data_IF_895319418762
#
_entry.id   IF_895319418762
#
_cell.length_a   1.000
_cell.length_b   1.000
_cell.length_c   1.000
_cell.angle_alpha   90.00
_cell.angle_beta   90.00
_cell.angle_gamma   90.00
#
_symmetry.space_group_name_H-M   'P 1'
#
loop_
_entity.id
_entity.type
_entity.pdbx_description
1 polymer ?
#
# COMPACT_ATOMS: atom_id res chain seq x y z
N UNK A 1 1.03 -19.94 13.63
CA UNK A 1 0.74 -18.89 14.95
C UNK A 1 -0.57 -18.37 14.32
N UNK A 2 -1.54 -18.36 16.21
CA UNK A 2 -2.41 -17.41 16.11
C UNK A 2 -2.41 -15.89 16.49
N UNK A 3 -2.50 -14.92 15.76
CA UNK A 3 -2.71 -13.80 15.37
C UNK A 3 -3.88 -13.38 16.35
N UNK A 4 -5.16 -14.32 16.87
CA UNK A 4 -5.94 -14.37 17.50
C UNK A 4 -5.53 -14.11 18.76
N UNK A 5 -4.58 -14.99 20.22
CA UNK A 5 -4.08 -14.24 20.81
C UNK A 5 -3.57 -12.55 21.24
N UNK A 6 -2.77 -12.25 20.66
CA UNK A 6 -2.76 -10.70 19.85
C UNK A 6 -3.74 -10.10 19.73
N UNK A 7 -4.77 -10.08 19.15
CA UNK A 7 -6.23 -9.32 18.91
C UNK A 7 -6.83 -9.55 20.44
N UNK A 8 -7.16 -10.49 21.08
CA UNK A 8 -7.39 -10.97 22.46
C UNK A 8 -6.74 -10.13 23.24
N UNK A 9 -5.83 -10.42 23.67
CA UNK A 9 -4.74 -9.31 24.28
C UNK A 9 -5.31 -7.46 24.04
N UNK A 10 -5.23 -7.41 22.73
CA UNK A 10 -5.56 -6.09 22.54
C UNK A 10 -6.85 -5.35 23.54
N UNK A 11 -7.70 -6.85 23.10
CA UNK A 11 -9.33 -6.42 23.63
C UNK A 11 -9.48 -6.37 24.96
N UNK A 12 -8.55 -6.89 25.64
CA UNK A 12 -8.57 -7.66 27.23
C UNK A 12 -7.90 -6.90 27.82
N UNK A 13 -6.65 -6.29 27.20
CA UNK A 13 -5.60 -5.91 27.23
C UNK A 13 -5.57 -4.55 28.56
N UNK A 14 -5.37 -4.98 29.78
CA UNK A 14 -5.08 -4.09 30.95
C UNK A 14 -4.29 -2.74 30.94
N UNK A 15 -4.01 -1.87 31.67
CA UNK A 15 -3.32 -1.21 32.44
C UNK A 15 -2.21 -2.13 33.15
N UNK A 16 -0.69 -1.67 33.19
CA UNK A 16 0.00 -2.48 34.60
C UNK A 16 -0.13 -1.46 35.61
N UNK A 17 -0.25 -0.13 34.81
CA UNK A 17 -0.43 1.01 36.48
C UNK A 17 0.71 1.64 37.00
N UNK A 18 1.98 1.25 35.88
CA UNK A 18 3.65 1.58 35.88
C UNK A 18 3.38 2.25 34.65
N UNK A 19 3.87 3.95 34.60
CA UNK A 19 4.38 5.00 33.46
C UNK A 19 5.64 4.51 33.55
N UNK A 20 6.10 4.78 31.89
CA UNK A 20 7.52 4.87 31.72
C UNK A 20 8.07 6.17 32.30
N UNK A 21 9.28 6.11 32.46
CA UNK A 21 9.64 7.17 32.94
C UNK A 21 10.06 8.41 31.68
N UNK A 22 10.24 8.06 30.90
CA UNK A 22 10.81 8.96 29.45
C UNK A 22 9.48 9.74 28.69
N UNK A 23 8.36 9.17 28.20
CA UNK A 23 6.96 9.43 27.75
C UNK A 23 6.06 9.39 28.91
N UNK A 24 5.70 8.44 29.75
CA UNK A 24 4.90 8.82 30.74
C UNK A 24 3.95 8.16 30.34
N UNK A 25 3.99 6.76 29.51
CA UNK A 25 3.09 6.06 29.13
C UNK A 25 3.24 4.48 29.81
N UNK A 26 1.59 4.20 29.76
CA UNK A 26 2.05 3.11 30.53
C UNK A 26 2.39 1.97 30.06
N UNK A 27 3.19 1.41 30.70
CA UNK A 27 3.62 -0.12 30.28
C UNK A 27 2.57 -1.34 29.23
N UNK A 28 1.58 -1.24 29.75
CA UNK A 28 0.59 -1.99 29.06
C UNK A 28 0.17 -1.99 27.81
N UNK A 29 0.31 -0.20 27.12
CA UNK A 29 0.28 0.15 25.80
C UNK A 29 1.33 -0.55 25.02
N UNK A 30 2.74 -0.57 25.83
CA UNK A 30 3.91 -1.12 24.36
C UNK A 30 3.52 -3.19 24.63
N UNK A 31 2.99 -3.19 25.85
CA UNK A 31 2.69 -5.29 25.80
C UNK A 31 1.60 -5.56 25.23
N UNK A 32 0.31 -4.55 24.88
CA UNK A 32 -1.11 -5.58 24.35
C UNK A 32 -1.26 -4.64 23.00
N UNK A 33 -1.51 -2.68 23.09
CA UNK A 33 -1.48 -2.18 21.82
C UNK A 33 -0.64 -2.42 21.24
N UNK A 34 0.54 -2.12 21.43
CA UNK A 34 1.65 -1.53 20.03
C UNK A 34 1.86 -3.29 19.37
N UNK A 35 1.69 -4.12 19.96
CA UNK A 35 1.91 -5.22 18.76
C UNK A 35 0.20 -5.13 18.15
N UNK A 36 -0.79 -4.87 18.46
CA UNK A 36 -1.86 -5.27 17.39
C UNK A 36 -1.86 -4.07 16.36
N UNK A 37 -1.34 -2.61 16.62
CA UNK A 37 -0.94 -1.74 15.67
C UNK A 37 0.00 -2.25 15.11
N UNK A 38 0.76 -2.64 15.30
CA UNK A 38 1.77 -3.40 13.79
C UNK A 38 1.29 -4.38 13.16
N UNK A 39 0.62 -5.21 13.94
CA UNK A 39 0.23 -6.23 13.21
C UNK A 39 -1.12 -5.80 11.81
N UNK A 40 -1.83 -4.49 12.33
CA UNK A 40 -2.75 -4.16 11.06
C UNK A 40 -1.78 -3.29 10.43
N UNK A 41 -1.08 -2.61 10.84
CA UNK A 41 0.17 -1.94 10.30
C UNK A 41 0.49 -2.70 8.72
N UNK A 42 0.90 -3.59 9.09
CA UNK A 42 1.83 -4.95 8.68
C UNK A 42 0.97 -5.28 7.31
N UNK A 43 -0.19 -5.69 7.76
CA UNK A 43 -1.40 -6.13 6.93
C UNK A 43 -1.73 -5.11 5.87
N UNK A 44 -1.64 -3.62 6.06
CA UNK A 44 -2.12 -2.79 5.52
C UNK A 44 -1.67 -2.40 4.27
N UNK A 45 0.14 -2.45 5.09
CA UNK A 45 1.21 -2.47 4.10
C UNK A 45 1.02 -3.63 3.21
N UNK A 46 1.24 -4.73 3.29
CA UNK A 46 1.16 -5.64 2.00
C UNK A 46 -0.16 -5.07 1.38
N UNK A 47 -1.34 -5.07 1.92
CA UNK A 47 -2.49 -4.58 1.00
C UNK A 47 -2.28 -4.23 0.25
N UNK A 48 -1.79 -2.58 0.33
CA UNK A 48 -0.98 -1.58 -0.25
C UNK A 48 -0.15 -2.06 -1.06
N UNK A 49 0.97 -2.82 -1.11
CA UNK A 49 1.80 -3.24 -1.80
C UNK A 49 0.95 -4.09 -2.93
N UNK A 50 0.17 -5.11 -2.56
CA UNK A 50 -0.35 -5.95 -3.96
C UNK A 50 -1.58 -4.76 -4.75
N UNK A 51 -2.25 -3.88 -3.62
CA UNK A 51 -3.02 -3.15 -4.77
C UNK A 51 -1.99 -2.31 -5.69
N UNK A 52 -0.66 -1.62 -5.63
CA UNK A 52 -0.12 -1.05 -6.26
C UNK A 52 0.64 -1.98 -7.43
N UNK A 53 1.45 -3.21 -6.48
CA UNK A 53 1.40 -3.76 -7.73
C UNK A 53 0.44 -4.26 -9.00
N UNK A 54 -1.15 -4.90 -8.24
CA UNK A 54 -1.91 -5.01 -9.41
C UNK A 54 -2.78 -3.87 -10.32
N UNK A 55 -2.04 -2.64 -9.67
CA UNK A 55 -2.82 -1.22 -10.59
C UNK A 55 -1.87 -1.22 -11.30
N UNK A 56 -0.26 -1.39 -11.39
CA UNK A 56 0.80 -1.06 -11.89
C UNK A 56 0.56 -2.34 -13.58
N UNK A 57 0.56 -3.93 -12.82
CA UNK A 57 0.40 -4.51 -14.31
C UNK A 57 -1.63 -4.28 -14.62
N UNK A 58 -2.95 -3.59 -13.90
CA UNK A 58 -3.34 -3.31 -14.76
C UNK A 58 -3.29 -1.78 -15.53
N UNK A 59 -2.19 -1.00 -15.06
CA UNK A 59 -1.72 -0.10 -16.06
C UNK A 59 -1.14 -0.31 -17.47
N UNK A 60 -0.27 -1.72 -17.51
CA UNK A 60 0.94 -2.12 -18.23
C UNK A 60 -0.43 -2.71 -19.17
N UNK A 61 -1.18 -3.95 -18.54
CA UNK A 61 -2.23 -4.86 -19.35
C UNK A 61 -3.23 -3.93 -20.21
N UNK A 62 -4.12 -2.73 -19.86
CA UNK A 62 -5.16 -2.36 -20.47
C UNK A 62 -4.67 -0.73 -21.05
N UNK A 63 -2.94 -0.63 -21.25
CA UNK A 63 -2.70 0.33 -21.72
C UNK A 63 -1.90 1.47 -21.75
N UNK A 64 -1.52 1.70 -20.20
CA UNK A 64 -0.83 2.52 -20.08
C UNK A 64 0.84 2.29 -20.40
N UNK A 65 1.42 1.20 -21.64
CA UNK A 65 2.66 1.44 -21.92
C UNK A 65 2.47 0.70 -23.36
N UNK A 66 2.16 1.21 -24.42
CA UNK A 66 2.25 1.02 -25.43
C UNK A 66 3.56 1.17 -25.87
N UNK A 67 4.12 0.41 -25.39
CA UNK A 67 5.81 -0.40 -26.17
C UNK A 67 5.71 -0.89 -27.51
N UNK A 68 4.72 -0.84 -28.13
CA UNK A 68 4.20 -1.10 -29.55
C UNK A 68 3.51 -0.19 -29.97
N UNK A 69 3.29 0.99 -30.41
CA UNK A 69 2.91 1.91 -30.95
C UNK A 69 3.87 2.85 -31.47
N UNK A 70 4.36 2.31 -32.76
CA UNK A 70 4.89 3.01 -33.63
C UNK A 70 3.89 4.30 -34.66
N UNK A 71 3.77 5.40 -33.60
CA UNK A 71 3.16 6.44 -34.05
C UNK A 71 4.11 7.92 -34.44
N UNK A 72 5.28 7.54 -34.39
CA UNK A 72 6.26 8.44 -35.63
C UNK A 72 5.86 8.39 -36.73
N UNK A 73 4.31 7.53 -37.30
CA UNK A 73 4.05 7.52 -38.24
C UNK A 73 2.98 8.90 -38.49
N UNK A 74 3.28 9.60 -39.10
CA UNK A 74 2.12 10.91 -39.45
C UNK A 74 0.64 10.16 -39.70
N UNK A 75 -0.38 10.71 -39.24
CA UNK A 75 -1.88 10.52 -39.80
C UNK A 75 -1.41 10.51 -40.86
N UNK A 76 -2.74 9.68 -41.56
CA UNK A 76 -3.09 9.70 -43.40
C UNK A 76 -3.33 10.87 -43.54
N UNK A 77 -4.11 11.77 -42.28
CA UNK A 77 -4.35 13.11 -42.91
C UNK A 77 -3.17 13.82 -43.08
N UNK A 78 -1.85 13.86 -41.67
CA UNK A 78 -0.81 15.01 -41.84
C UNK A 78 0.13 14.45 -42.92
N UNK A 79 -0.18 13.68 -43.65
CA UNK A 79 0.55 13.09 -44.66
C UNK A 79 0.16 13.88 -46.27
N UNK A 80 -1.33 13.76 -46.14
CA UNK A 80 -1.76 14.62 -46.87
C UNK A 80 -2.03 15.84 -46.99
N UNK A 81 -1.58 16.69 -45.96
CA UNK A 81 -1.30 17.53 -45.72
C UNK A 81 0.30 18.46 -46.39
N UNK A 82 1.23 17.54 -45.89
CA UNK A 82 2.34 17.51 -46.44
C UNK A 82 2.67 17.65 -48.00
N UNK A 83 2.23 16.59 -48.40
CA UNK A 83 2.08 16.62 -49.89
C UNK A 83 1.53 17.82 -50.66
N UNK A 84 0.53 18.15 -50.44
CA UNK A 84 -0.19 19.11 -50.52
C UNK A 84 0.83 20.71 -50.30
N UNK A 85 2.07 20.85 -49.83
CA UNK A 85 2.29 21.91 -49.42
C UNK A 85 3.88 22.22 -50.54
#
# INVERSE_FOLDING_TARGET
QSYWQQVQLYLHGGSFGVADPQFGIDLGFYAFDLPFYRLVLSYLFVGAFLAFIANLLGHYLFGGIRLAGRSGALSRAARIQLITL
#
